data_IF_655660655855
#
_entry.id   IF_655660655855
#
_cell.length_a   1.000
_cell.length_b   1.000
_cell.length_c   1.000
_cell.angle_alpha   90.00
_cell.angle_beta   90.00
_cell.angle_gamma   90.00
#
_symmetry.space_group_name_H-M   'P 1'
#
loop_
_entity.id
_entity.type
_entity.pdbx_description
1 polymer ?
#
# COMPACT_ATOMS: atom_id res chain seq x y z
N UNK A 1 15.18 -18.90 -11.29
CA UNK A 1 14.50 -18.49 -9.61
C UNK A 1 13.84 -17.50 -9.93
N UNK A 2 11.86 -17.74 -9.60
CA UNK A 2 11.34 -16.70 -10.17
C UNK A 2 11.30 -15.24 -9.36
N UNK A 3 10.91 -14.73 -10.20
CA UNK A 3 11.17 -12.76 -10.20
C UNK A 3 10.44 -12.04 -9.80
N UNK A 4 9.18 -13.12 -8.86
CA UNK A 4 8.03 -12.71 -8.64
C UNK A 4 8.19 -12.35 -6.98
N UNK A 5 9.70 -12.51 -6.69
CA UNK A 5 9.40 -12.01 -5.19
C UNK A 5 11.09 -11.61 -4.69
N UNK A 6 11.49 -10.54 -4.93
CA UNK A 6 12.67 -9.80 -4.31
C UNK A 6 13.46 -9.01 -4.87
N UNK A 7 12.98 -8.28 -6.22
CA UNK A 7 13.76 -7.41 -6.87
C UNK A 7 12.85 -6.47 -7.05
N UNK A 8 13.11 -4.91 -7.48
CA UNK A 8 12.46 -3.85 -8.07
C UNK A 8 12.59 -3.89 -9.54
N UNK A 9 11.65 -3.30 -10.07
CA UNK A 9 11.60 -3.85 -11.63
C UNK A 9 12.63 -3.21 -12.01
N UNK A 10 13.04 -2.05 -11.84
CA UNK A 10 14.06 -1.34 -12.18
C UNK A 10 15.62 -2.28 -12.16
N UNK A 11 15.51 -3.23 -11.53
CA UNK A 11 16.94 -3.88 -11.75
C UNK A 11 16.90 -5.12 -12.51
N UNK A 12 16.04 -5.29 -12.85
CA UNK A 12 15.58 -6.48 -13.62
C UNK A 12 15.74 -6.04 -14.77
N UNK A 13 17.12 -7.33 -15.03
CA UNK A 13 17.84 -7.21 -16.43
C UNK A 13 17.23 -8.51 -17.22
N UNK A 14 15.67 -8.73 -17.11
CA UNK A 14 15.04 -9.77 -17.90
C UNK A 14 15.10 -9.08 -19.54
N UNK A 15 15.22 -9.99 -20.68
CA UNK A 15 14.87 -9.32 -21.72
C UNK A 15 13.79 -9.87 -22.78
N UNK A 16 13.87 -11.45 -22.08
CA UNK A 16 12.99 -12.68 -22.51
C UNK A 16 10.95 -12.29 -21.97
N UNK A 17 10.88 -11.70 -21.05
CA UNK A 17 10.05 -11.41 -20.53
C UNK A 17 9.40 -9.90 -20.50
N UNK A 18 7.67 -9.70 -20.63
CA UNK A 18 7.62 -8.15 -19.91
C UNK A 18 7.57 -8.22 -19.13
N UNK A 19 8.04 -7.04 -18.64
CA UNK A 19 7.81 -6.10 -17.29
C UNK A 19 6.63 -5.52 -16.64
N UNK A 20 5.89 -6.32 -16.17
CA UNK A 20 4.56 -5.22 -15.41
C UNK A 20 4.38 -4.94 -14.26
N UNK A 21 4.43 -3.43 -14.39
CA UNK A 21 4.78 -2.32 -12.90
C UNK A 21 4.06 -2.93 -12.18
N UNK A 22 4.38 -3.62 -11.11
CA UNK A 22 3.27 -3.85 -10.23
C UNK A 22 3.16 -2.51 -9.09
N UNK A 23 1.65 -2.02 -8.96
CA UNK A 23 1.44 -0.76 -8.42
C UNK A 23 2.19 -0.78 -6.64
N UNK A 24 2.64 -0.25 -6.54
CA UNK A 24 2.94 -0.50 -4.68
C UNK A 24 1.07 -0.51 -4.53
N UNK A 25 1.22 -1.28 -3.34
CA UNK A 25 -0.32 -1.39 -2.68
C UNK A 25 -0.05 0.07 -1.58
N UNK A 26 -0.90 0.79 -1.69
CA UNK A 26 -1.29 1.99 -0.96
C UNK A 26 -0.64 1.77 0.39
N UNK A 27 -0.65 2.42 1.30
CA UNK A 27 -0.51 2.65 2.76
C UNK A 27 -1.55 2.00 3.66
N UNK A 28 -2.04 0.81 3.79
CA UNK A 28 -3.66 0.49 4.03
C UNK A 28 -3.38 1.84 5.54
N UNK A 29 -5.09 1.68 5.50
CA UNK A 29 -5.29 2.79 6.72
C UNK A 29 -5.50 1.81 7.63
N UNK A 30 -5.30 2.43 8.91
CA UNK A 30 -4.86 1.95 9.95
C UNK A 30 -6.09 2.64 10.92
N UNK A 31 -7.29 3.40 10.22
CA UNK A 31 -8.42 3.60 10.61
C UNK A 31 -9.85 2.93 10.08
N UNK A 32 -11.07 2.54 11.20
CA UNK A 32 -12.06 2.94 10.01
C UNK A 32 -12.67 4.12 9.00
N UNK A 33 -13.47 4.37 8.40
CA UNK A 33 -13.98 5.20 7.93
C UNK A 33 -14.72 5.91 9.51
N UNK A 34 -15.24 5.94 10.07
CA UNK A 34 -16.35 6.61 11.23
C UNK A 34 -14.99 7.00 12.01
N UNK A 35 -14.07 6.34 12.37
CA UNK A 35 -13.06 6.99 12.89
C UNK A 35 -12.00 8.31 12.00
N UNK A 36 -12.57 7.76 11.14
CA UNK A 36 -11.21 9.12 10.70
C UNK A 36 -12.20 10.26 10.17
N UNK A 37 -13.99 9.98 9.59
CA UNK A 37 -14.76 11.00 9.95
C UNK A 37 -14.55 12.10 10.84
N UNK A 38 -14.96 11.40 12.53
CA UNK A 38 -15.45 11.93 13.69
C UNK A 38 -13.81 12.73 14.09
N UNK A 39 -12.19 12.46 13.46
CA UNK A 39 -11.32 13.50 13.18
C UNK A 39 -11.44 14.81 12.13
N UNK A 40 -12.25 14.72 11.17
CA UNK A 40 -12.34 15.38 9.94
C UNK A 40 -13.74 16.46 10.71
N UNK A 41 -14.09 16.08 11.18
CA UNK A 41 -15.61 16.81 11.75
C UNK A 41 -15.53 17.29 12.72
N UNK A 42 -15.00 16.69 13.84
CA UNK A 42 -15.10 16.83 14.83
C UNK A 42 -13.99 17.20 15.50
N UNK A 43 -12.70 16.92 15.06
CA UNK A 43 -10.91 16.74 15.92
C UNK A 43 -10.68 16.12 16.63
N UNK A 44 -11.66 15.01 17.09
CA UNK A 44 -11.70 13.93 18.26
C UNK A 44 -10.71 12.86 17.77
N UNK A 45 -9.54 12.89 18.89
CA UNK A 45 -8.30 12.28 18.33
C UNK A 45 -8.68 10.81 19.48
N UNK A 46 -9.44 9.79 19.16
CA UNK A 46 -9.24 9.05 19.61
C UNK A 46 -8.79 7.45 18.88
N UNK A 47 -8.21 6.04 19.74
CA UNK A 47 -7.37 5.37 19.52
C UNK A 47 -8.91 4.56 18.50
N UNK A 48 -8.96 4.00 17.61
CA UNK A 48 -9.86 3.12 16.83
C UNK A 48 -9.57 1.74 17.57
N UNK A 49 -10.25 1.33 18.15
CA UNK A 49 -10.44 -0.01 18.71
C UNK A 49 -11.31 -1.22 18.15
N UNK A 50 -11.91 -0.54 16.81
CA UNK A 50 -12.52 -0.87 15.19
C UNK A 50 -11.28 -1.20 14.74
#
# INVERSE_FOLDING_TARGET
>A
ASCIRGHRVKKCNHTDRQLFPVLKRGRQISQCTHCRDLRKTKQIHIKCTC
#
